data_IF_222334829078
#
_entry.id   IF_222334829078
#
_cell.length_a   1.000
_cell.length_b   1.000
_cell.length_c   1.000
_cell.angle_alpha   90.00
_cell.angle_beta   90.00
_cell.angle_gamma   90.00
#
_symmetry.space_group_name_H-M   'P 1'
#
loop_
_entity.id
_entity.type
_entity.pdbx_description
1 polymer ?
#
# COMPACT_ATOMS: atom_id res chain seq x y z
N UNK A 1 34.59 36.17 -57.42
CA UNK A 1 35.17 35.11 -56.01
C UNK A 1 34.13 34.21 -55.67
N UNK A 2 34.73 33.47 -55.53
CA UNK A 2 34.24 32.60 -54.83
C UNK A 2 34.50 32.30 -53.64
N UNK A 3 33.42 31.65 -52.97
CA UNK A 3 34.23 31.21 -51.45
C UNK A 3 34.72 30.06 -51.28
N UNK A 4 35.74 29.24 -50.34
CA UNK A 4 36.22 28.17 -50.00
C UNK A 4 35.46 26.82 -49.71
N UNK A 5 35.45 26.07 -50.31
CA UNK A 5 34.27 24.84 -49.89
C UNK A 5 35.13 24.10 -48.14
N UNK A 6 34.41 24.22 -46.92
CA UNK A 6 35.25 23.73 -45.63
C UNK A 6 34.37 21.90 -45.95
N UNK A 7 35.86 20.96 -46.42
CA UNK A 7 35.61 20.04 -45.68
C UNK A 7 35.56 18.98 -44.32
N UNK A 8 34.17 18.35 -44.13
CA UNK A 8 34.03 17.81 -42.92
C UNK A 8 34.90 16.48 -43.26
N UNK A 9 35.51 16.04 -41.79
CA UNK A 9 36.42 14.76 -41.68
C UNK A 9 35.43 14.29 -40.98
N UNK A 10 34.88 13.27 -41.34
CA UNK A 10 33.70 12.03 -40.73
C UNK A 10 34.64 11.45 -39.79
N UNK A 11 34.99 11.26 -38.44
CA UNK A 11 35.11 10.86 -37.25
C UNK A 11 34.92 9.60 -37.40
N UNK A 12 34.95 8.05 -37.81
CA UNK A 12 34.36 7.26 -37.31
C UNK A 12 34.84 6.54 -35.89
N UNK A 13 34.08 6.37 -34.77
CA UNK A 13 34.40 5.51 -33.52
C UNK A 13 33.86 4.50 -33.74
N UNK A 14 34.73 3.65 -33.20
CA UNK A 14 35.10 1.69 -33.10
C UNK A 14 34.10 1.47 -32.32
N UNK A 15 32.92 0.65 -32.84
CA UNK A 15 32.33 -0.03 -31.99
C UNK A 15 32.80 -1.03 -30.62
N UNK A 16 32.49 -0.52 -29.79
CA UNK A 16 33.04 -1.63 -28.50
C UNK A 16 32.48 -3.04 -28.13
N UNK A 17 32.99 -3.89 -28.21
CA UNK A 17 32.96 -5.36 -27.93
C UNK A 17 31.90 -5.37 -27.02
N UNK A 18 30.28 -6.31 -27.06
CA UNK A 18 29.98 -6.67 -26.07
C UNK A 18 30.30 -7.72 -24.77
N UNK A 19 30.20 -6.97 -23.39
CA UNK A 19 30.84 -7.30 -22.22
C UNK A 19 29.97 -8.65 -22.30
N UNK A 20 30.12 -10.07 -21.95
CA UNK A 20 29.54 -11.02 -21.17
C UNK A 20 29.43 -10.83 -19.58
N UNK A 21 27.64 -11.05 -19.75
CA UNK A 21 27.29 -11.10 -18.54
C UNK A 21 27.16 -12.17 -18.03
N UNK A 22 27.98 -12.99 -16.81
CA UNK A 22 27.93 -14.02 -15.93
C UNK A 22 26.60 -14.18 -15.59
N UNK A 23 26.23 -15.55 -15.96
CA UNK A 23 24.61 -15.35 -15.48
C UNK A 23 24.83 -16.36 -14.32
N UNK A 24 24.24 -15.73 -13.29
CA UNK A 24 24.57 -16.16 -11.79
C UNK A 24 23.79 -17.38 -11.60
N UNK A 25 23.75 -18.38 -10.71
CA UNK A 25 23.17 -19.83 -10.53
C UNK A 25 21.70 -19.24 -9.73
N UNK A 26 20.75 -20.05 -10.25
CA UNK A 26 19.42 -20.49 -10.00
C UNK A 26 19.16 -20.82 -8.56
N UNK A 27 18.93 -20.00 -7.50
CA UNK A 27 18.26 -20.15 -6.21
C UNK A 27 17.11 -21.00 -6.01
N UNK A 28 16.76 -22.58 -5.90
CA UNK A 28 16.16 -23.37 -5.96
C UNK A 28 15.56 -23.02 -4.63
N UNK A 29 14.43 -22.96 -4.10
CA UNK A 29 13.49 -22.52 -2.92
C UNK A 29 13.54 -24.17 -1.95
N UNK A 30 14.27 -24.25 -1.02
CA UNK A 30 13.88 -24.92 0.05
C UNK A 30 12.62 -25.47 0.39
N UNK A 31 12.57 -26.36 0.22
CA UNK A 31 11.38 -26.61 0.77
C UNK A 31 11.20 -26.98 2.31
N UNK A 32 10.19 -25.76 3.15
CA UNK A 32 9.72 -25.99 4.24
C UNK A 32 9.23 -27.63 4.74
N UNK A 33 9.53 -28.52 5.65
CA UNK A 33 8.88 -29.82 5.41
C UNK A 33 8.13 -28.98 6.94
N UNK A 34 6.88 -29.52 6.84
CA UNK A 34 5.74 -29.31 7.98
C UNK A 34 5.57 -30.65 8.89
N UNK A 35 6.80 -30.48 10.24
CA UNK A 35 6.65 -31.11 11.44
C UNK A 35 5.42 -31.68 11.72
N UNK A 36 5.04 -33.49 11.17
CA UNK A 36 4.03 -33.92 11.97
C UNK A 36 4.00 -34.02 13.31
N UNK A 37 3.15 -33.74 13.91
CA UNK A 37 3.16 -33.79 15.28
C UNK A 37 2.09 -35.41 15.60
N UNK A 38 3.08 -35.78 16.01
CA UNK A 38 2.47 -37.41 16.34
C UNK A 38 1.57 -37.56 17.76
N UNK A 39 0.61 -38.05 17.64
CA UNK A 39 0.04 -38.28 18.59
C UNK A 39 0.29 -39.53 19.20
N UNK A 40 1.19 -39.67 20.01
CA UNK A 40 1.49 -41.62 21.43
C UNK A 40 0.87 -41.23 22.36
N UNK A 41 -0.35 -42.12 22.73
CA UNK A 41 -0.75 -42.18 23.78
C UNK A 41 0.08 -42.71 24.84
N UNK A 42 -0.16 -42.48 26.10
CA UNK A 42 0.66 -43.03 27.49
C UNK A 42 0.55 -42.42 28.24
N UNK A 43 -0.54 -42.88 29.28
CA UNK A 43 -0.85 -42.41 30.38
C UNK A 43 -0.09 -42.26 31.90
N UNK A 44 -0.57 -41.26 32.58
CA UNK A 44 -0.99 -41.63 34.26
C UNK A 44 -2.06 -40.34 34.67
N UNK A 45 -3.43 -41.20 35.39
CA UNK A 45 -4.29 -40.26 35.51
C UNK A 45 -3.67 -40.08 37.26
N UNK A 46 -4.01 -39.40 38.41
CA UNK A 46 -3.64 -39.07 39.56
C UNK A 46 -2.70 -38.45 40.05
N UNK A 47 -3.08 -37.07 40.52
CA UNK A 47 -2.53 -36.10 41.01
C UNK A 47 -3.61 -35.37 42.00
N UNK A 48 -4.81 -35.54 42.21
CA UNK A 48 -5.89 -35.20 42.62
C UNK A 48 -6.79 -35.80 44.02
N UNK A 49 -5.95 -36.95 44.46
CA UNK A 49 -6.35 -37.65 45.88
C UNK A 49 -5.75 -37.30 47.14
N UNK A 50 -5.19 -35.94 47.10
CA UNK A 50 -4.01 -35.50 48.21
C UNK A 50 -4.74 -34.52 49.39
N UNK A 51 -5.99 -33.66 48.51
CA UNK A 51 -6.66 -32.59 49.43
C UNK A 51 -7.54 -32.78 50.00
N UNK A 52 -8.42 -34.35 50.04
CA UNK A 52 -9.71 -34.88 50.58
C UNK A 52 -9.68 -35.19 51.75
N UNK A 53 -8.19 -35.73 52.37
CA UNK A 53 -7.77 -35.57 53.89
C UNK A 53 -7.60 -34.46 55.11
N UNK A 54 -7.72 -33.39 54.79
CA UNK A 54 -7.74 -32.26 55.78
C UNK A 54 -9.17 -31.92 55.94
N UNK A 55 -10.26 -32.21 55.36
CA UNK A 55 -11.40 -31.27 55.90
C UNK A 55 -12.24 -32.43 57.04
N UNK A 56 -12.13 -33.41 57.31
CA UNK A 56 -12.60 -34.25 57.73
C UNK A 56 -12.66 -34.10 59.59
N UNK A 57 -11.91 -33.27 59.89
CA UNK A 57 -11.11 -32.72 61.72
C UNK A 57 -11.79 -31.80 61.60
N UNK A 58 -12.64 -31.24 61.88
CA UNK A 58 -13.47 -29.99 62.21
C UNK A 58 -14.80 -30.41 62.40
N UNK A 59 -15.03 -31.73 62.60
CA UNK A 59 -16.60 -31.80 63.47
C UNK A 59 -16.86 -31.62 65.08
N UNK A 60 -16.67 -30.28 65.26
CA UNK A 60 -16.01 -30.40 67.20
C UNK A 60 -16.86 -28.95 67.59
N UNK A 61 -17.97 -29.39 68.23
CA UNK A 61 -18.57 -28.29 69.32
C UNK A 61 -19.58 -27.02 68.96
N UNK A 62 -20.78 -27.46 69.22
CA UNK A 62 -21.86 -26.15 68.46
C UNK A 62 -22.02 -25.46 70.12
N UNK A 63 -21.12 -24.43 70.08
CA UNK A 63 -21.32 -22.80 70.56
C UNK A 63 -22.13 -21.71 69.96
N UNK A 64 -23.81 -21.90 70.54
CA UNK A 64 -24.67 -20.94 70.32
C UNK A 64 -23.98 -19.17 70.36
N UNK A 65 -23.30 -18.84 69.57
CA UNK A 65 -22.97 -17.00 68.94
C UNK A 65 -24.43 -16.50 68.64
N UNK A 66 -25.16 -15.99 69.23
CA UNK A 66 -26.52 -15.55 68.37
C UNK A 66 -26.11 -14.13 67.79
N UNK A 67 -25.62 -14.37 66.65
CA UNK A 67 -25.32 -13.51 65.29
C UNK A 67 -26.88 -12.83 65.31
N UNK A 68 -26.38 -11.46 65.57
CA UNK A 68 -27.22 -10.44 65.50
C UNK A 68 -27.40 -10.09 63.79
N UNK A 69 -28.68 -10.47 63.09
CA UNK A 69 -28.69 -10.56 61.62
C UNK A 69 -28.69 -8.78 61.89
N UNK A 70 -27.74 -7.81 61.12
CA UNK A 70 -27.28 -7.14 60.46
C UNK A 70 -28.17 -7.01 59.35
N UNK A 71 -29.30 -6.30 59.14
CA UNK A 71 -30.00 -6.70 57.53
C UNK A 71 -29.69 -5.41 57.05
N UNK A 72 -28.91 -6.17 56.03
CA UNK A 72 -28.18 -5.56 54.78
C UNK A 72 -29.26 -4.89 54.00
N UNK A 73 -30.48 -4.62 54.55
CA UNK A 73 -31.04 -3.98 53.32
C UNK A 73 -31.25 -2.72 53.28
N UNK A 74 -31.18 -2.31 52.05
CA UNK A 74 -30.64 -0.75 51.77
C UNK A 74 -29.26 -0.19 51.87
N UNK A 75 -28.54 -0.62 50.97
CA UNK A 75 -28.01 0.66 50.13
C UNK A 75 -27.05 0.22 48.87
N UNK A 76 -27.70 -0.06 47.50
CA UNK A 76 -28.36 -0.88 46.85
C UNK A 76 -29.42 0.02 45.03
N UNK A 77 -29.85 1.09 45.30
CA UNK A 77 -30.69 1.72 44.77
C UNK A 77 -29.85 3.38 44.48
N UNK A 78 -29.24 3.45 44.22
CA UNK A 78 -28.20 4.63 43.51
C UNK A 78 -27.11 4.28 42.45
N UNK A 79 -27.34 3.09 42.52
CA UNK A 79 -26.50 3.21 40.90
C UNK A 79 -26.97 2.73 39.57
N UNK A 80 -28.18 2.39 39.47
CA UNK A 80 -28.91 2.09 38.19
C UNK A 80 -29.06 3.45 37.20
N UNK A 81 -28.56 4.60 38.11
CA UNK A 81 -28.25 5.89 36.71
C UNK A 81 -27.09 6.25 36.60
N UNK A 82 -26.59 5.59 37.34
CA UNK A 82 -24.54 5.95 36.95
C UNK A 82 -23.89 4.77 36.40
N UNK A 83 -24.42 3.83 35.95
CA UNK A 83 -24.19 3.23 34.80
C UNK A 83 -24.31 3.86 33.31
N UNK A 84 -26.05 4.39 33.44
CA UNK A 84 -25.88 4.68 31.75
C UNK A 84 -25.23 5.90 31.65
N UNK A 85 -24.50 6.82 32.68
CA UNK A 85 -23.84 7.68 31.98
C UNK A 85 -22.47 7.61 32.16
N UNK A 86 -21.81 6.35 32.65
CA UNK A 86 -20.61 5.84 31.86
C UNK A 86 -20.32 5.28 30.32
N UNK A 87 -22.10 4.48 29.81
CA UNK A 87 -21.79 3.68 28.50
C UNK A 87 -21.65 5.07 27.28
N UNK A 88 -22.49 6.33 27.76
CA UNK A 88 -22.39 7.41 26.99
C UNK A 88 -21.10 7.93 26.83
N UNK A 89 -20.52 8.21 27.83
CA UNK A 89 -18.69 8.81 27.55
C UNK A 89 -17.65 7.80 26.77
N UNK A 90 -17.96 6.21 27.62
CA UNK A 90 -17.55 5.37 26.66
C UNK A 90 -17.14 5.16 24.90
N UNK A 91 -18.71 5.63 24.77
CA UNK A 91 -19.00 5.58 23.12
C UNK A 91 -18.53 7.13 22.69
N UNK A 92 -19.03 8.31 22.88
CA UNK A 92 -17.87 9.45 23.33
C UNK A 92 -16.87 9.40 22.58
N UNK A 93 -16.00 8.81 23.50
CA UNK A 93 -14.28 8.69 23.37
C UNK A 93 -13.90 8.50 22.16
N UNK A 94 -14.91 6.62 22.31
CA UNK A 94 -14.84 5.95 21.06
C UNK A 94 -14.62 6.50 19.52
N UNK A 95 -15.93 7.64 19.32
CA UNK A 95 -16.13 8.09 18.02
C UNK A 95 -14.72 9.49 18.22
N UNK A 96 -15.16 10.17 19.27
CA UNK A 96 -13.75 11.13 18.88
C UNK A 96 -12.73 10.56 18.64
N UNK A 97 -11.90 9.39 19.18
CA UNK A 97 -10.65 8.56 18.85
C UNK A 97 -10.75 8.10 17.36
N UNK A 98 -11.70 7.91 16.98
CA UNK A 98 -12.06 7.59 15.29
C UNK A 98 -11.71 8.73 14.56
N UNK A 99 -12.44 9.25 14.91
CA UNK A 99 -12.44 10.95 13.86
C UNK A 99 -11.05 11.31 13.47
N UNK A 100 -9.93 10.63 14.54
CA UNK A 100 -8.47 10.99 14.48
C UNK A 100 -7.92 10.39 14.26
N UNK A 101 -8.02 9.67 13.74
CA UNK A 101 -7.07 8.50 13.45
C UNK A 101 -6.53 8.61 11.63
N UNK A 102 -5.38 9.20 11.50
CA UNK A 102 -4.69 9.86 9.91
C UNK A 102 -5.29 8.55 9.35
N UNK A 103 -5.92 8.71 8.36
CA UNK A 103 -6.16 7.91 6.96
C UNK A 103 -4.23 7.97 6.57
N UNK A 104 -3.84 6.54 6.47
CA UNK A 104 -2.71 6.81 5.36
C UNK A 104 -2.95 6.76 3.99
N UNK A 105 -2.94 7.70 3.86
CA UNK A 105 -3.10 7.96 1.86
C UNK A 105 -1.94 7.98 1.34
N UNK A 106 -2.21 5.99 0.53
CA UNK A 106 -0.70 6.19 -0.26
C UNK A 106 -0.49 6.99 -1.22
N UNK A 107 0.64 7.21 -0.98
CA UNK A 107 1.38 7.81 -1.83
C UNK A 107 0.74 7.72 -3.67
N UNK A 108 0.66 9.13 -4.21
CA UNK A 108 -0.52 8.65 -5.22
C UNK A 108 -0.34 9.92 -6.09
N UNK A 109 -0.17 9.59 -7.32
CA UNK A 109 0.10 10.59 -8.40
C UNK A 109 -1.34 11.49 -8.50
N UNK A 110 -2.30 10.99 -8.14
CA UNK A 110 -3.82 11.58 -7.80
C UNK A 110 -3.62 12.98 -6.96
N UNK A 111 -4.11 13.97 -7.91
CA UNK A 111 -4.15 15.24 -7.06
C UNK A 111 -2.52 16.21 -7.60
N UNK A 112 -1.26 15.57 -7.98
CA UNK A 112 -0.52 16.29 -8.05
C UNK A 112 -0.45 17.01 -9.20
N UNK A 113 0.49 17.96 -9.69
CA UNK A 113 0.23 18.95 -11.54
C UNK A 113 1.83 17.86 -11.66
N UNK A 114 1.38 17.44 -12.69
CA UNK A 114 2.21 16.96 -13.99
C UNK A 114 2.74 17.80 -14.86
N UNK A 115 3.78 17.91 -14.98
CA UNK A 115 4.38 18.43 -16.97
C UNK A 115 4.37 17.42 -17.74
N UNK A 116 4.03 17.65 -19.38
CA UNK A 116 4.65 17.01 -20.42
C UNK A 116 4.83 17.67 -21.52
N UNK A 117 6.32 17.82 -21.86
CA UNK A 117 6.81 18.59 -22.88
C UNK A 117 6.81 17.49 -23.94
N UNK A 118 7.23 17.72 -25.30
CA UNK A 118 6.73 16.93 -26.56
C UNK A 118 8.46 17.34 -27.26
N UNK A 119 9.18 16.38 -27.57
CA UNK A 119 10.01 16.73 -28.70
C UNK A 119 10.09 16.24 -30.18
N UNK A 120 10.63 16.83 -31.20
CA UNK A 120 11.05 16.06 -32.00
C UNK A 120 12.29 16.39 -32.38
N UNK A 121 13.03 15.53 -32.51
CA UNK A 121 14.43 15.82 -33.60
C UNK A 121 15.72 16.31 -31.51
N UNK A 122 14.93 16.02 -30.40
CA UNK A 122 15.23 17.27 -29.86
C UNK A 122 15.12 18.66 -29.60
N UNK A 123 14.21 19.03 -30.37
CA UNK A 123 13.95 20.28 -30.38
C UNK A 123 11.92 20.86 -29.71
N UNK A 124 11.77 21.46 -28.68
CA UNK A 124 10.19 21.04 -28.21
C UNK A 124 9.11 21.76 -29.32
N UNK A 125 8.13 20.89 -29.21
CA UNK A 125 7.47 21.31 -30.28
C UNK A 125 6.06 21.42 -29.76
N UNK A 126 5.84 21.08 -28.91
CA UNK A 126 5.32 21.92 -27.70
C UNK A 126 5.14 22.71 -26.34
N UNK A 127 5.53 23.32 -26.24
CA UNK A 127 5.91 23.75 -24.86
C UNK A 127 5.49 22.75 -23.80
N UNK A 128 6.30 23.18 -22.72
CA UNK A 128 5.41 22.50 -21.34
C UNK A 128 3.73 22.43 -20.90
N UNK A 129 2.72 21.31 -21.18
CA UNK A 129 1.49 21.52 -20.89
C UNK A 129 1.76 20.57 -19.29
N UNK A 130 0.80 21.72 -18.50
CA UNK A 130 0.56 21.44 -16.73
C UNK A 130 -1.06 20.98 -16.70
N UNK A 131 -0.97 19.72 -15.82
CA UNK A 131 -2.30 19.23 -15.60
C UNK A 131 -2.03 18.72 -14.39
N UNK A 132 -3.30 18.65 -13.43
CA UNK A 132 -3.54 17.97 -12.38
C UNK A 132 -3.99 16.69 -12.52
N UNK A 133 -3.53 15.61 -11.90
CA UNK A 133 -4.16 14.48 -12.11
C UNK A 133 -5.31 13.97 -11.31
N UNK A 134 -5.67 13.30 -12.45
CA UNK A 134 -7.34 13.34 -12.03
C UNK A 134 -7.92 12.02 -11.70
N UNK A 135 -7.28 10.82 -12.16
CA UNK A 135 -7.34 9.72 -12.23
C UNK A 135 -8.67 9.45 -13.82
N UNK A 136 -7.90 10.09 -15.07
CA UNK A 136 -8.80 9.78 -16.56
C UNK A 136 -7.12 10.41 -17.23
N UNK A 137 -8.01 10.94 -18.33
CA UNK A 137 -6.91 11.33 -19.36
C UNK A 137 -6.62 12.76 -19.25
N UNK A 138 -5.63 12.86 -18.57
CA UNK A 138 -4.92 14.60 -18.32
C UNK A 138 -4.70 15.28 -20.03
N UNK A 139 -3.55 14.73 -21.16
CA UNK A 139 -3.40 15.05 -21.86
C UNK A 139 -3.63 15.20 -22.99
N UNK A 140 -4.48 15.83 -23.89
CA UNK A 140 -4.30 15.25 -25.29
C UNK A 140 -3.94 15.95 -26.22
N UNK A 141 -2.55 16.32 -26.82
CA UNK A 141 -2.22 17.06 -27.55
C UNK A 141 -3.03 16.64 -28.95
N UNK A 142 -3.16 18.15 -29.67
CA UNK A 142 -4.18 17.47 -31.25
C UNK A 142 -5.01 16.28 -31.16
N UNK A 143 -5.60 16.30 -30.20
CA UNK A 143 -6.61 14.94 -30.49
C UNK A 143 -5.95 13.74 -31.23
N UNK A 144 -5.01 13.16 -31.11
CA UNK A 144 -4.35 12.57 -31.49
C UNK A 144 -3.90 11.24 -31.03
N UNK A 145 -3.27 11.55 -29.11
CA UNK A 145 -2.74 11.12 -28.54
C UNK A 145 -3.43 11.65 -27.06
N UNK A 146 -3.58 10.71 -26.22
CA UNK A 146 -3.94 10.87 -25.08
C UNK A 146 -3.56 9.92 -24.43
N UNK A 147 -2.74 10.88 -22.84
CA UNK A 147 -2.01 10.65 -22.33
C UNK A 147 -2.69 10.42 -20.49
N UNK A 148 -3.35 9.15 -19.94
CA UNK A 148 -3.75 8.82 -18.93
C UNK A 148 -2.76 8.68 -17.95
N UNK A 149 -2.69 9.52 -17.13
CA UNK A 149 -1.82 9.46 -15.53
C UNK A 149 -3.04 8.88 -14.53
N UNK A 150 -2.39 7.73 -14.21
CA UNK A 150 -3.00 6.74 -12.90
C UNK A 150 -2.12 7.41 -11.53
N UNK A 151 -2.55 6.61 -10.69
CA UNK A 151 -1.83 6.56 -8.98
C UNK A 151 -0.46 6.32 -9.52
N UNK A 152 -0.03 5.46 -10.11
CA UNK A 152 1.58 5.25 -10.28
C UNK A 152 1.85 4.58 -11.61
N UNK A 153 1.07 5.26 -12.55
CA UNK A 153 1.00 4.84 -14.01
C UNK A 153 0.94 6.31 -15.19
N UNK A 154 1.06 5.48 -16.76
CA UNK A 154 0.84 6.27 -17.79
C UNK A 154 0.14 5.65 -18.81
N UNK A 155 -0.71 5.64 -19.19
CA UNK A 155 -1.22 5.23 -20.21
C UNK A 155 -1.51 5.52 -21.43
N UNK A 156 -1.26 5.32 -22.23
CA UNK A 156 -0.41 6.24 -23.66
C UNK A 156 -1.33 5.63 -25.00
N UNK A 157 -2.66 5.81 -25.23
CA UNK A 157 -4.02 6.22 -26.28
C UNK A 157 -3.17 6.29 -27.45
N UNK A 158 -3.81 5.84 -28.83
CA UNK A 158 -4.00 6.54 -30.19
C UNK A 158 -4.96 6.69 -30.31
N UNK A 159 -5.52 8.13 -30.59
CA UNK A 159 -7.29 7.92 -31.00
C UNK A 159 -7.38 7.85 -32.46
N UNK A 160 -6.13 8.37 -33.11
CA UNK A 160 -6.15 8.06 -34.73
C UNK A 160 -5.20 7.61 -35.35
N UNK A 161 -5.19 6.67 -36.75
CA UNK A 161 -4.35 6.02 -37.47
C UNK A 161 -3.10 6.79 -37.86
N UNK A 162 -1.79 6.18 -38.39
CA UNK A 162 -0.56 7.19 -38.27
C UNK A 162 -0.44 8.39 -37.78
N UNK A 163 0.05 9.14 -36.82
CA UNK A 163 -0.07 9.96 -36.44
C UNK A 163 0.69 10.93 -37.19
N UNK A 164 1.15 10.89 -38.08
CA UNK A 164 1.48 11.93 -39.42
C UNK A 164 2.98 12.78 -38.30
N UNK A 165 3.36 12.31 -37.47
CA UNK A 165 4.84 12.59 -36.62
C UNK A 165 6.41 11.99 -37.93
N UNK A 166 6.27 13.05 -38.43
CA UNK A 166 7.62 12.71 -39.55
C UNK A 166 8.69 11.81 -39.11
N UNK A 167 9.31 12.16 -37.48
CA UNK A 167 10.39 11.59 -36.99
C UNK A 167 9.95 10.91 -35.51
N UNK A 168 11.34 10.83 -34.64
CA UNK A 168 11.11 10.25 -33.23
C UNK A 168 10.74 11.27 -32.83
N UNK A 169 9.66 11.29 -31.62
CA UNK A 169 8.89 11.97 -30.83
C UNK A 169 9.54 11.37 -29.35
N UNK A 170 9.98 12.41 -28.39
CA UNK A 170 9.97 12.23 -27.20
C UNK A 170 9.32 12.74 -26.45
N UNK A 171 8.31 12.00 -25.49
CA UNK A 171 7.54 12.57 -24.19
C UNK A 171 8.58 12.61 -23.09
N UNK A 172 8.24 13.99 -22.45
CA UNK A 172 8.75 13.69 -21.25
C UNK A 172 8.03 14.41 -20.58
N UNK A 173 7.52 13.64 -19.12
CA UNK A 173 6.70 13.99 -18.15
C UNK A 173 7.97 14.16 -16.90
N UNK A 174 7.58 15.17 -16.70
CA UNK A 174 7.96 16.45 -15.05
C UNK A 174 7.10 16.38 -14.25
N UNK A 175 8.16 16.65 -13.07
CA UNK A 175 7.09 16.90 -12.11
C UNK A 175 6.25 15.50 -11.22
N UNK A 176 7.26 14.58 -11.59
CA UNK A 176 5.69 13.27 -11.06
C UNK A 176 6.41 13.38 -9.30
N UNK A 177 5.60 14.11 -8.87
CA UNK A 177 5.68 14.28 -7.65
C UNK A 177 3.99 13.57 -6.14
N UNK A 178 4.72 12.54 -5.90
CA UNK A 178 3.34 11.67 -5.04
C UNK A 178 3.16 12.44 -3.86
N UNK A 179 1.59 13.04 -4.10
CA UNK A 179 0.59 13.34 -3.03
C UNK A 179 0.75 12.64 -1.60
N UNK A 180 0.96 13.04 -0.71
CA UNK A 180 1.12 12.25 0.29
C UNK A 180 2.45 12.08 1.25
N UNK A 181 2.89 11.87 0.45
CA UNK A 181 4.43 11.24 0.90
C UNK A 181 5.34 11.34 -0.64
N UNK A 182 6.57 12.17 0.08
CA UNK A 182 7.99 12.21 -0.85
C UNK A 182 8.13 10.77 -1.32
N UNK A 183 7.98 10.43 -2.79
CA UNK A 183 8.73 9.12 -3.16
C UNK A 183 9.44 9.68 -4.61
N UNK A 184 10.10 8.62 -4.63
CA UNK A 184 11.33 8.66 -6.29
C UNK A 184 10.92 7.67 -6.73
N UNK A 185 10.91 7.76 -8.28
CA UNK A 185 11.34 6.40 -9.53
C UNK A 185 12.15 6.00 -9.28
N UNK A 186 11.86 4.35 -8.80
CA UNK A 186 13.07 3.35 -8.36
C UNK A 186 13.62 2.65 -9.98
N UNK A 187 12.00 2.01 -10.71
CA UNK A 187 12.23 1.41 -12.07
C UNK A 187 11.13 1.65 -13.11
N UNK A 188 11.13 1.54 -14.04
CA UNK A 188 9.33 2.15 -15.14
C UNK A 188 9.66 0.64 -15.69
N UNK A 189 8.49 -0.35 -15.57
CA UNK A 189 8.01 -1.40 -15.93
C UNK A 189 6.82 -1.06 -17.09
N UNK A 190 7.09 -1.65 -18.18
CA UNK A 190 6.52 -1.86 -20.03
C UNK A 190 5.67 -3.03 -20.14
N UNK A 191 4.19 -2.60 -19.99
CA UNK A 191 3.04 -3.37 -19.81
C UNK A 191 2.49 -3.96 -21.46
N UNK A 192 2.77 -2.94 -22.24
CA UNK A 192 2.08 -2.93 -23.72
C UNK A 192 3.15 -1.97 -24.73
N UNK A 193 3.52 -2.05 -25.11
CA UNK A 193 5.02 -1.84 -26.48
C UNK A 193 4.86 -1.63 -27.35
N UNK A 194 3.70 -1.09 -28.40
CA UNK A 194 3.69 -1.03 -29.61
C UNK A 194 3.82 0.37 -30.04
N UNK A 195 5.06 0.30 -30.43
CA UNK A 195 5.61 1.94 -30.90
C UNK A 195 6.70 2.75 -30.34
N UNK A 196 6.82 2.39 -28.55
CA UNK A 196 7.38 2.68 -27.87
C UNK A 196 8.93 2.56 -28.06
N UNK A 197 10.15 3.47 -27.93
CA UNK A 197 11.33 2.81 -28.02
C UNK A 197 12.03 2.89 -27.08
N UNK A 198 13.46 3.81 -26.62
CA UNK A 198 13.76 3.84 -25.95
C UNK A 198 13.05 4.72 -24.71
N UNK A 199 13.16 4.13 -23.21
CA UNK A 199 12.59 4.43 -21.99
C UNK A 199 13.54 4.57 -21.30
N UNK A 200 13.52 6.21 -20.22
CA UNK A 200 14.61 6.51 -19.45
C UNK A 200 13.87 7.43 -18.13
N UNK A 201 14.70 7.42 -17.09
CA UNK A 201 13.76 7.88 -15.70
C UNK A 201 14.90 8.56 -15.23
N UNK A 202 14.16 9.36 -13.87
CA UNK A 202 15.54 9.77 -13.44
C UNK A 202 14.12 9.91 -11.82
N UNK A 203 14.47 10.49 -10.73
CA UNK A 203 13.53 10.57 -9.59
C UNK A 203 12.58 10.92 -9.61
N UNK A 204 11.86 11.48 -10.67
CA UNK A 204 10.78 12.41 -10.40
C UNK A 204 10.57 12.84 -11.82
N UNK A 205 10.94 12.56 -13.12
CA UNK A 205 10.92 12.01 -14.55
C UNK A 205 10.61 11.14 -15.58
N UNK A 206 10.04 10.61 -16.22
CA UNK A 206 10.58 9.85 -17.11
C UNK A 206 10.01 10.20 -19.04
N UNK A 207 10.88 10.22 -19.40
CA UNK A 207 11.36 10.13 -20.65
C UNK A 207 10.76 8.73 -21.88
N UNK A 208 10.11 8.88 -22.81
CA UNK A 208 10.21 7.44 -23.70
C UNK A 208 10.01 8.75 -25.56
N UNK A 209 10.23 7.29 -25.96
CA UNK A 209 10.12 8.03 -27.37
C UNK A 209 9.20 6.99 -28.31
N UNK A 210 8.77 7.90 -29.28
CA UNK A 210 7.57 7.04 -30.02
C UNK A 210 8.44 7.01 -31.85
N UNK A 211 8.33 5.58 -32.24
CA UNK A 211 8.66 5.61 -33.53
C UNK A 211 7.54 5.77 -34.44
N UNK A 212 7.79 6.00 -35.17
CA UNK A 212 6.36 6.93 -36.27
C UNK A 212 5.76 5.37 -37.06
N UNK A 213 6.42 4.33 -37.47
CA UNK A 213 5.98 3.32 -38.08
C UNK A 213 4.70 2.22 -37.09
N UNK A 214 5.01 2.96 -35.88
CA UNK A 214 4.44 1.95 -34.93
C UNK A 214 2.62 2.19 -34.72
N UNK A 215 2.65 3.33 -34.84
CA UNK A 215 1.37 4.61 -34.43
C UNK A 215 0.40 4.26 -35.42
N UNK A 216 0.02 3.29 -36.26
CA UNK A 216 -0.95 2.77 -37.09
C UNK A 216 -2.17 2.58 -37.10
N UNK A 217 -2.77 2.14 -35.68
CA UNK A 217 -3.75 1.47 -35.28
C UNK A 217 -3.98 2.47 -34.14
N UNK A 218 -5.19 2.78 -33.90
CA UNK A 218 -5.92 3.38 -33.02
C UNK A 218 -6.50 2.41 -31.77
N UNK A 219 -5.86 2.91 -30.48
CA UNK A 219 -5.89 1.84 -29.14
C UNK A 219 -4.65 2.39 -28.31
N UNK A 220 -4.80 1.07 -27.59
CA UNK A 220 -3.77 1.62 -26.08
C UNK A 220 -1.75 1.00 -26.97
N UNK A 221 -1.32 2.13 -26.39
CA UNK A 221 -0.10 2.05 -27.30
C UNK A 221 0.77 1.22 -26.33
N UNK A 222 0.89 1.38 -25.11
CA UNK A 222 1.36 1.79 -24.45
C UNK A 222 0.95 1.71 -22.76
N UNK A 223 1.77 0.92 -21.54
CA UNK A 223 0.82 1.39 -20.44
C UNK A 223 2.42 0.82 -19.78
N UNK A 224 2.75 1.93 -18.82
CA UNK A 224 4.04 2.54 -18.65
C UNK A 224 3.62 2.11 -16.92
N UNK A 225 4.12 1.54 -15.72
CA UNK A 225 3.87 1.23 -14.71
C UNK A 225 5.31 1.83 -14.11
N UNK A 226 5.16 2.69 -13.30
CA UNK A 226 5.95 3.24 -12.17
C UNK A 226 6.46 2.52 -11.18
N UNK A 227 7.55 2.03 -10.97
CA UNK A 227 7.80 1.30 -10.01
C UNK A 227 8.35 2.32 -8.89
N UNK A 228 8.16 2.97 -7.55
CA UNK A 228 8.33 3.97 -6.62
C UNK A 228 8.91 3.37 -5.52
N UNK A 229 9.80 4.02 -4.97
CA UNK A 229 9.94 4.25 -3.29
C UNK A 229 9.65 5.23 -2.33
N UNK A 230 8.76 5.45 -1.53
CA UNK A 230 8.32 6.60 -0.86
C UNK A 230 9.41 6.30 0.38
N UNK A 231 9.44 7.22 1.10
CA UNK A 231 10.36 7.57 2.26
C UNK A 231 9.72 7.08 3.49
N UNK A 232 9.26 5.78 3.26
CA UNK A 232 8.73 5.08 4.60
C UNK A 232 8.15 5.64 5.71
N UNK A 233 7.22 6.36 5.75
CA UNK A 233 6.75 7.10 6.24
C UNK A 233 6.17 5.85 7.74
N UNK A 234 6.60 5.68 8.33
CA UNK A 234 6.47 4.47 9.43
C UNK A 234 4.79 4.66 9.75
N UNK A 235 3.96 3.23 8.75
CA UNK A 235 2.81 3.33 8.12
C UNK A 235 1.97 2.75 9.88
N UNK A 236 1.37 3.95 10.42
CA UNK A 236 0.85 3.16 11.81
C UNK A 236 0.03 1.67 11.14
N UNK A 237 0.47 0.73 11.71
CA UNK A 237 -0.23 -0.36 11.43
C UNK A 237 -2.03 -0.24 11.32
N UNK A 238 -2.23 -0.37 10.26
CA UNK A 238 -3.50 -0.22 9.47
C UNK A 238 -4.58 -0.29 10.54
N UNK A 239 -5.63 1.06 11.20
CA UNK A 239 -5.86 1.03 12.52
C UNK A 239 -7.38 -0.19 12.76
N UNK A 240 -7.49 -1.17 11.36
CA UNK A 240 -8.08 -2.26 11.58
C UNK A 240 -7.84 -3.33 12.66
N UNK A 241 -6.20 -3.53 12.39
CA UNK A 241 -5.49 -4.29 13.66
C UNK A 241 -5.73 -4.12 14.83
N UNK A 242 -5.58 -2.49 15.46
CA UNK A 242 -5.38 -2.38 16.61
C UNK A 242 -7.31 -2.40 16.54
N UNK A 243 -8.11 -2.00 15.64
CA UNK A 243 -9.79 -2.38 16.13
C UNK A 243 -10.05 -4.12 16.09
N UNK A 244 -8.64 -4.84 15.21
CA UNK A 244 -9.21 -6.07 15.63
C UNK A 244 -8.75 -6.80 17.14
N UNK A 245 -7.87 -6.07 17.73
CA UNK A 245 -7.45 -6.46 18.64
C UNK A 245 -8.32 -6.38 19.62
N UNK A 246 -8.60 -4.87 19.57
CA UNK A 246 -10.01 -4.65 20.65
C UNK A 246 -11.48 -4.84 20.69
N UNK A 247 -11.85 -5.59 19.72
CA UNK A 247 -12.55 -6.71 18.79
C UNK A 247 -12.36 -7.96 20.19
N UNK A 248 -11.43 -8.35 19.66
CA UNK A 248 -11.11 -9.92 20.48
C UNK A 248 -10.90 -9.45 21.78
N UNK A 249 -10.17 -8.53 21.99
CA UNK A 249 -10.11 -7.97 23.91
C UNK A 249 -11.68 -7.63 24.42
N UNK A 250 -12.65 -7.37 23.55
CA UNK A 250 -13.95 -6.89 24.24
C UNK A 250 -14.73 -8.44 24.58
N UNK A 251 -14.27 -9.00 22.87
CA UNK A 251 -14.93 -10.60 22.90
C UNK A 251 -14.71 -11.58 23.93
N UNK A 252 -13.37 -11.37 24.57
CA UNK A 252 -12.52 -12.42 25.41
C UNK A 252 -13.29 -11.89 27.08
N UNK A 253 -13.51 -10.14 27.49
CA UNK A 253 -14.29 -9.91 28.20
C UNK A 253 -15.75 -10.22 28.38
N UNK A 254 -15.82 -10.67 27.26
CA UNK A 254 -17.91 -10.53 27.36
C UNK A 254 -18.32 -12.08 27.48
N UNK A 255 -17.35 -13.22 27.41
CA UNK A 255 -17.35 -14.88 27.80
C UNK A 255 -17.15 -14.66 29.09
N UNK A 256 -16.27 -13.85 29.80
CA UNK A 256 -15.61 -14.16 31.69
C UNK A 256 -16.87 -13.69 32.14
N UNK A 257 -18.01 -12.93 31.74
CA UNK A 257 -19.26 -12.39 32.59
C UNK A 257 -20.00 -13.56 33.16
N UNK A 258 -19.79 -14.44 32.25
CA UNK A 258 -21.47 -15.66 32.17
C UNK A 258 -20.85 -16.81 33.28
N UNK A 259 -19.27 -16.55 33.82
CA UNK A 259 -19.33 -17.59 35.09
C UNK A 259 -19.85 -17.64 36.10
N UNK A 260 -19.95 -16.03 36.52
CA UNK A 260 -19.85 -15.48 37.89
C UNK A 260 -21.63 -15.46 38.13
N UNK A 261 -23.06 -15.54 37.78
CA UNK A 261 -23.91 -15.89 37.77
C UNK A 261 -24.81 -17.10 38.28
N UNK A 262 -24.09 -18.08 38.34
CA UNK A 262 -25.16 -19.55 39.38
C UNK A 262 -24.28 -19.51 40.71
N UNK A 263 -24.92 -18.70 41.34
CA UNK A 263 -25.02 -19.41 42.48
C UNK A 263 -26.47 -19.46 43.18
#
# INVERSE_FOLDING_TARGET
MHPPSTKLRHSVARSGQPKRVNLLPSLQPKEVEAGRCRSDLGGHCSKTDKLARILDKMAGSPCSHTYKRVSWRQRFWGDQNMMKSFQGLALAVALALFATLPGTAKATLIGDEVSLEIFSNGQSVLGPLTETVRGGVEFNPRNRLTFDVGASSIEITSLIGPAGFATNIDFVFTDLDWVGEAGVIVDVLLNSVQGIGSVSFTEDSVTFSVLEDDLVVPGVLASIELVTRHASVAVPEPATLALFGFGLAGLGFARRRRMWGRE
#
